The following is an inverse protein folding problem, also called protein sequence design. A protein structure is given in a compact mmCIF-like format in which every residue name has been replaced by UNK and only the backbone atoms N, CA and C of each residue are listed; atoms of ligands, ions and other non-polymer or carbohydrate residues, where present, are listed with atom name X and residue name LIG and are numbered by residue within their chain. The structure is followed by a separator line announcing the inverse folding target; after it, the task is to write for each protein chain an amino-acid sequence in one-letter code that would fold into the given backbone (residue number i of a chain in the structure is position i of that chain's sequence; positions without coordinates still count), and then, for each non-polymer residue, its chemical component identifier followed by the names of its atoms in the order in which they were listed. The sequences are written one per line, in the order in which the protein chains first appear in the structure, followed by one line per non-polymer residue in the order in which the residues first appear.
data_IF_206805095559
#
_entry.id   IF_206805095559
#
_cell.length_a   1.000
_cell.length_b   1.000
_cell.length_c   1.000
_cell.angle_alpha   90.00
_cell.angle_beta   90.00
_cell.angle_gamma   90.00
#
_symmetry.space_group_name_H-M   'P 1'
#
loop_
_entity.id
_entity.type
_entity.pdbx_description
1 polymer ?
#
# COMPACT_ATOMS: atom_id res chain seq x y z
N UNK A 1 -3.89 -60.08 51.42
CA UNK A 1 -2.90 -59.84 50.43
C UNK A 1 -3.67 -58.46 49.46
N UNK A 2 -2.92 -57.26 49.71
CA UNK A 2 -2.92 -56.35 49.11
C UNK A 2 -4.08 -55.73 47.98
N UNK A 3 -4.49 -54.87 48.58
CA UNK A 3 -4.67 -53.50 47.39
C UNK A 3 -5.61 -51.95 48.01
N UNK A 4 -4.77 -51.32 47.97
CA UNK A 4 -5.39 -49.77 48.52
C UNK A 4 -5.48 -49.60 47.33
N UNK A 5 -6.90 -48.67 46.78
CA UNK A 5 -6.91 -48.18 45.95
C UNK A 5 -7.36 -46.52 46.26
N UNK A 6 -6.70 -45.71 46.58
CA UNK A 6 -6.54 -43.90 46.94
C UNK A 6 -7.35 -43.33 45.35
N UNK A 7 -8.25 -43.31 45.53
CA UNK A 7 -8.94 -42.18 44.08
C UNK A 7 -8.14 -41.19 45.13
N UNK A 8 -7.24 -40.70 44.41
CA UNK A 8 -6.87 -39.41 43.85
C UNK A 8 -7.72 -37.89 43.01
N UNK A 9 -8.59 -37.46 43.55
CA UNK A 9 -9.24 -36.62 42.55
C UNK A 9 -8.03 -35.35 41.89
N UNK A 10 -7.69 -35.80 40.95
CA UNK A 10 -6.89 -35.12 39.79
C UNK A 10 -7.39 -33.82 39.21
N UNK A 11 -8.14 -32.72 39.77
CA UNK A 11 -9.00 -31.75 39.02
C UNK A 11 -8.11 -30.86 37.81
N UNK A 12 -7.93 -31.62 36.66
CA UNK A 12 -7.66 -30.79 35.31
C UNK A 12 -8.17 -29.49 35.28
N UNK A 13 -7.70 -28.75 35.53
CA UNK A 13 -7.64 -27.28 34.92
C UNK A 13 -7.09 -27.37 33.58
N UNK A 14 -8.17 -27.33 32.79
CA UNK A 14 -7.87 -27.08 31.16
C UNK A 14 -7.63 -25.58 31.21
N UNK A 15 -6.66 -24.75 31.19
CA UNK A 15 -6.09 -23.25 30.48
C UNK A 15 -6.36 -23.35 29.52
N UNK A 16 -7.65 -22.96 28.91
CA UNK A 16 -7.88 -22.82 27.90
C UNK A 16 -6.86 -21.85 27.41
N UNK A 17 -5.76 -21.94 26.67
CA UNK A 17 -4.64 -20.72 25.76
C UNK A 17 -5.59 -19.99 24.46
N UNK A 18 -5.93 -19.49 24.69
CA UNK A 18 -6.50 -18.40 23.67
C UNK A 18 -5.30 -18.68 22.33
N UNK A 19 -5.74 -19.09 21.07
CA UNK A 19 -4.91 -19.42 19.77
C UNK A 19 -4.46 -18.04 19.42
N UNK A 20 -4.02 -17.04 19.98
CA UNK A 20 -3.68 -15.97 18.94
C UNK A 20 -3.34 -16.35 17.83
N UNK A 21 -4.32 -16.50 16.89
CA UNK A 21 -3.84 -16.82 15.11
C UNK A 21 -3.19 -15.60 14.53
N UNK A 22 -0.98 -15.40 14.64
CA UNK A 22 -0.88 -14.44 13.67
C UNK A 22 -1.46 -14.97 12.11
N UNK A 23 -2.19 -13.81 12.18
CA UNK A 23 -2.26 -13.43 10.37
C UNK A 23 -0.85 -13.10 10.00
N UNK A 24 0.00 -13.80 9.16
CA UNK A 24 0.77 -13.23 8.55
C UNK A 24 0.45 -13.02 7.02
N UNK A 25 0.55 -11.47 6.88
CA UNK A 25 0.14 -11.44 5.48
C UNK A 25 0.68 -12.31 4.18
N UNK A 26 0.26 -12.81 2.92
CA UNK A 26 1.16 -13.35 1.85
C UNK A 26 2.62 -12.36 2.17
N UNK A 27 3.77 -12.73 1.68
CA UNK A 27 4.64 -12.01 1.38
C UNK A 27 4.52 -10.99 0.29
N UNK A 28 3.66 -10.96 -0.30
CA UNK A 28 3.35 -10.09 -1.91
C UNK A 28 2.32 -8.57 -0.92
N UNK A 29 1.58 -9.06 0.05
CA UNK A 29 0.67 -8.33 1.01
C UNK A 29 1.88 -7.73 1.88
N UNK A 30 2.70 -8.00 2.53
CA UNK A 30 3.71 -7.08 3.15
C UNK A 30 4.83 -6.33 2.17
N UNK A 31 5.22 -7.31 0.86
CA UNK A 31 6.08 -5.85 -0.26
C UNK A 31 5.39 -4.49 -0.34
N UNK A 32 3.54 -4.61 -0.32
CA UNK A 32 2.92 -3.64 -0.39
C UNK A 32 2.43 -2.83 -0.09
N UNK A 33 1.95 -3.38 1.65
CA UNK A 33 1.94 -3.18 2.66
C UNK A 33 2.47 -1.50 3.30
N UNK A 34 1.56 -0.16 3.81
CA UNK A 34 2.39 0.92 3.83
C UNK A 34 1.68 1.94 3.15
N UNK A 35 2.56 3.35 2.60
CA UNK A 35 2.13 4.75 2.22
C UNK A 35 2.69 4.77 1.19
N UNK A 36 1.97 5.02 -0.26
CA UNK A 36 2.86 5.35 -1.59
C UNK A 36 2.03 6.57 -2.17
N UNK A 37 2.72 7.22 -2.95
CA UNK A 37 2.74 8.57 -3.80
C UNK A 37 2.73 8.46 -5.35
N UNK A 38 2.54 9.01 -6.06
CA UNK A 38 3.19 8.99 -6.76
C UNK A 38 4.45 10.22 -6.95
N UNK A 39 4.97 10.09 -8.04
CA UNK A 39 6.24 10.99 -8.29
C UNK A 39 5.92 12.04 -8.77
N UNK A 40 5.64 13.48 -8.08
CA UNK A 40 5.62 13.89 -9.17
C UNK A 40 5.48 14.42 -10.47
N UNK A 41 7.25 14.48 -10.70
CA UNK A 41 7.86 14.95 -11.96
C UNK A 41 7.61 14.10 -13.10
N UNK A 42 7.32 12.55 -12.53
CA UNK A 42 7.15 11.73 -13.31
C UNK A 42 5.91 12.28 -14.83
N UNK A 43 6.34 11.66 -16.07
CA UNK A 43 5.51 11.33 -17.21
C UNK A 43 4.62 10.13 -17.26
N UNK A 44 3.95 10.41 -18.69
CA UNK A 44 2.66 8.88 -18.84
C UNK A 44 3.36 7.84 -18.87
N UNK A 45 4.95 7.99 -19.80
CA UNK A 45 6.03 6.81 -19.94
C UNK A 45 7.37 7.69 -19.63
N UNK A 46 7.68 8.01 -18.93
CA UNK A 46 9.27 9.23 -18.62
C UNK A 46 8.63 8.95 -17.12
N UNK A 47 10.01 8.39 -16.89
CA UNK A 47 10.26 8.57 -15.10
C UNK A 47 10.48 9.96 -14.57
N UNK A 48 10.27 9.90 -13.39
CA UNK A 48 10.63 11.12 -12.72
C UNK A 48 12.52 11.56 -12.86
N UNK A 49 12.56 12.81 -12.77
CA UNK A 49 13.80 13.42 -13.42
C UNK A 49 14.84 13.22 -12.04
N UNK A 50 14.52 13.74 -11.08
CA UNK A 50 14.79 14.02 -9.54
C UNK A 50 14.44 13.12 -8.49
N UNK A 51 14.16 11.07 -9.47
CA UNK A 51 14.84 10.53 -8.66
C UNK A 51 13.64 10.40 -7.66
N UNK A 52 12.26 10.98 -8.05
CA UNK A 52 10.79 10.60 -6.89
C UNK A 52 11.44 11.42 -5.57
N UNK A 53 12.46 12.12 -4.99
CA UNK A 53 12.43 12.92 -4.85
C UNK A 53 11.18 14.00 -4.37
N UNK A 54 10.27 14.22 -5.22
CA UNK A 54 8.92 15.39 -4.68
C UNK A 54 8.39 14.47 -4.88
N UNK A 55 6.79 14.28 -4.18
CA UNK A 55 6.06 13.45 -4.42
C UNK A 55 4.75 14.43 -4.84
N UNK A 56 3.68 13.63 -5.36
CA UNK A 56 2.58 14.44 -5.78
C UNK A 56 1.40 14.17 -4.58
N UNK A 57 0.35 14.87 -4.45
CA UNK A 57 -0.45 15.28 -3.23
C UNK A 57 -1.19 13.86 -3.35
N UNK A 58 -1.50 13.10 -4.12
CA UNK A 58 -2.38 12.09 -4.16
C UNK A 58 -1.26 10.71 -4.15
N UNK A 59 -2.08 9.48 -3.83
CA UNK A 59 -1.54 8.18 -3.17
C UNK A 59 -2.42 7.30 -3.00
N UNK A 60 -1.63 6.33 -2.20
CA UNK A 60 -2.54 5.57 -1.92
C UNK A 60 -1.97 4.87 -0.37
N UNK A 61 -2.13 4.07 0.56
CA UNK A 61 -2.33 3.27 1.46
C UNK A 61 -3.08 2.12 1.13
N UNK A 62 -1.71 0.78 0.84
CA UNK A 62 -2.39 -0.48 1.41
C UNK A 62 -2.15 -1.28 2.64
N UNK A 63 -3.02 -1.69 3.23
CA UNK A 63 -3.02 -2.59 4.43
C UNK A 63 -3.55 -3.46 4.68
N UNK A 64 -3.63 -4.86 4.94
CA UNK A 64 -4.12 -5.82 5.44
C UNK A 64 -4.85 -5.85 3.97
N UNK A 65 -4.54 -6.36 2.57
CA UNK A 65 -4.95 -7.05 1.48
C UNK A 65 -5.74 -5.37 1.11
N UNK A 66 -6.50 -4.55 1.70
CA UNK A 66 -7.23 -3.35 1.19
C UNK A 66 -6.64 -2.00 0.87
N UNK A 67 -7.16 -1.53 -0.44
CA UNK A 67 -6.24 -0.13 -1.15
C UNK A 67 -7.19 1.21 -1.01
N UNK A 68 -6.35 2.00 0.03
CA UNK A 68 -6.92 3.15 0.64
C UNK A 68 -6.40 4.42 0.16
N UNK A 69 -7.37 5.13 -1.34
CA UNK A 69 -6.80 6.19 -1.64
C UNK A 69 -6.44 7.34 -0.70
N UNK A 70 -5.43 8.16 -0.97
CA UNK A 70 -5.13 9.27 -0.12
C UNK A 70 -4.73 10.36 -0.56
N UNK A 71 -5.19 11.20 -0.10
CA UNK A 71 -4.95 12.95 -0.34
C UNK A 71 -3.78 13.93 0.57
N UNK A 72 -2.49 14.17 0.43
CA UNK A 72 -2.23 15.37 1.11
C UNK A 72 -2.93 16.53 1.05
N UNK A 73 -3.67 17.13 2.29
CA UNK A 73 -4.07 18.45 2.62
C UNK A 73 -3.53 19.36 3.37
N UNK A 74 -2.37 19.32 3.70
CA UNK A 74 -1.70 19.98 4.66
C UNK A 74 0.11 20.48 4.09
N UNK A 75 0.12 20.37 2.68
CA UNK A 75 1.12 20.74 1.92
C UNK A 75 1.19 22.59 1.36
N UNK A 76 2.21 23.26 1.43
CA UNK A 76 1.95 24.68 1.15
C UNK A 76 3.20 24.65 0.05
N UNK A 77 3.65 23.80 -0.50
CA UNK A 77 4.95 23.59 -1.17
C UNK A 77 4.66 24.38 -2.52
N UNK A 78 5.52 25.12 -2.93
CA UNK A 78 5.09 26.05 -4.45
C UNK A 78 5.91 25.55 -5.61
N UNK A 79 6.85 25.05 -5.61
CA UNK A 79 7.42 24.25 -6.59
C UNK A 79 6.59 22.97 -7.08
N UNK A 80 5.63 22.65 -7.30
CA UNK A 80 5.05 21.86 -7.65
C UNK A 80 4.67 22.16 -9.05
N UNK A 81 4.61 21.09 -10.00
CA UNK A 81 4.54 21.06 -11.39
C UNK A 81 3.57 21.64 -11.96
N UNK A 82 3.89 23.01 -13.02
CA UNK A 82 2.69 23.21 -13.31
C UNK A 82 2.57 24.56 -12.69
N UNK A 83 2.64 24.82 -11.37
CA UNK A 83 2.66 26.24 -10.68
C UNK A 83 1.39 25.59 -9.73
N UNK A 84 1.43 24.46 -9.12
CA UNK A 84 0.15 23.77 -8.58
C UNK A 84 0.11 23.53 -6.84
N UNK A 85 0.70 25.16 -6.60
CA UNK A 85 0.79 25.13 -4.79
C UNK A 85 -0.04 23.91 -4.16
N UNK A 86 0.48 23.38 -3.33
CA UNK A 86 -0.21 22.45 -2.19
C UNK A 86 -0.07 21.02 -3.00
N UNK A 87 0.11 20.60 -4.36
CA UNK A 87 -0.31 19.52 -5.01
C UNK A 87 0.76 18.46 -5.03
N UNK A 88 2.25 19.02 -4.01
CA UNK A 88 3.79 18.22 -3.99
C UNK A 88 4.27 18.24 -2.49
N UNK A 89 5.03 17.52 -2.01
CA UNK A 89 5.52 17.37 -1.16
C UNK A 89 7.22 16.96 -1.01
N UNK A 90 7.95 17.21 -0.25
CA UNK A 90 9.29 16.72 0.06
C UNK A 90 8.81 14.89 0.59
N UNK A 91 9.75 14.02 -0.50
CA UNK A 91 9.73 12.59 0.61
C UNK A 91 9.92 12.33 1.63
N UNK A 92 10.60 12.98 2.38
CA UNK A 92 11.56 13.22 3.35
C UNK A 92 10.94 13.77 4.43
N UNK A 93 10.02 14.50 4.07
CA UNK A 93 8.98 15.37 5.04
C UNK A 93 8.39 14.40 6.17
N UNK A 94 9.00 14.98 7.75
CA UNK A 94 8.72 14.36 8.85
C UNK A 94 7.60 13.68 8.65
N UNK A 95 6.23 14.14 8.70
CA UNK A 95 4.82 14.11 8.85
C UNK A 95 3.70 14.80 8.03
N UNK A 96 2.92 14.32 7.31
CA UNK A 96 1.64 14.55 7.07
C UNK A 96 0.64 14.18 7.29
N UNK A 97 -0.31 15.05 6.51
CA UNK A 97 -2.01 15.19 7.35
C UNK A 97 -2.52 14.52 5.51
N UNK A 98 -3.40 13.68 5.68
CA UNK A 98 -4.49 13.16 4.57
C UNK A 98 -5.66 12.84 4.89
N UNK A 99 -6.71 13.36 3.63
CA UNK A 99 -8.04 12.65 3.74
C UNK A 99 -7.55 11.35 3.18
N UNK A 100 -8.85 10.67 3.31
CA UNK A 100 -8.88 8.93 2.89
C UNK A 100 -10.10 8.46 2.02
N UNK A 101 -9.85 8.17 1.20
CA UNK A 101 -11.03 6.98 0.71
C UNK A 101 -10.94 5.60 0.25
N UNK A 102 -11.72 4.40 1.02
CA UNK A 102 -11.89 3.39 0.55
C UNK A 102 -11.88 2.99 -0.91
N UNK A 103 -10.92 2.41 -1.46
CA UNK A 103 -11.19 1.43 -2.65
C UNK A 103 -11.72 0.38 -2.71
N UNK A 104 -11.77 -0.51 -1.56
CA UNK A 104 -11.49 -2.02 -1.44
C UNK A 104 -10.11 -2.52 -1.58
N UNK A 105 -10.25 -4.07 -1.33
CA UNK A 105 -9.81 -4.88 -2.04
C UNK A 105 -8.89 -5.21 -3.47
N UNK A 106 -8.02 -5.09 -3.62
CA UNK A 106 -6.89 -5.57 -4.47
C UNK A 106 -6.29 -6.94 -4.67
N UNK A 107 -6.24 -7.37 -5.81
CA UNK A 107 -5.48 -8.61 -6.52
C UNK A 107 -4.00 -8.54 -6.59
N UNK A 108 -3.28 -9.12 -5.37
CA UNK A 108 -1.90 -9.22 -5.90
C UNK A 108 -1.30 -9.98 -5.80
N UNK A 109 -0.92 -10.37 -6.88
CA UNK A 109 0.29 -11.37 -7.71
C UNK A 109 1.75 -11.22 -7.58
N UNK A 110 2.39 -12.10 -7.50
CA UNK A 110 4.24 -12.00 -6.85
C UNK A 110 4.65 -11.03 -8.32
N UNK A 111 4.11 -10.73 -9.67
CA UNK A 111 4.26 -10.15 -10.24
C UNK A 111 3.08 -8.79 -10.80
N UNK A 112 2.04 -9.13 -10.68
CA UNK A 112 1.41 -8.31 -11.28
C UNK A 112 -0.15 -8.34 -10.20
N UNK A 113 -0.34 -6.74 -10.46
CA UNK A 113 -1.71 -6.16 -10.08
C UNK A 113 -2.79 -6.23 -10.74
N UNK A 114 -3.77 -7.14 -10.47
CA UNK A 114 -4.96 -6.81 -11.45
C UNK A 114 -5.99 -6.05 -10.48
N UNK A 115 -6.29 -5.17 -11.55
CA UNK A 115 -7.46 -3.99 -11.48
C UNK A 115 -8.72 -4.77 -11.76
N UNK A 116 -10.14 -5.03 -11.54
CA UNK A 116 -10.98 -5.11 -12.56
C UNK A 116 -12.46 -3.91 -12.23
N UNK A 117 -12.99 -3.22 -13.54
CA UNK A 117 -13.30 -2.20 -13.66
C UNK A 117 -14.29 -2.73 -15.02
N UNK A 118 -15.13 -1.92 -15.45
CA UNK A 118 -16.18 -1.61 -16.32
C UNK A 118 -16.09 -3.43 -16.96
N UNK A 119 -16.02 -4.44 -16.32
CA UNK A 119 -16.24 -5.46 -16.84
C UNK A 119 -15.26 -6.14 -17.37
N UNK A 120 -13.55 -5.71 -17.41
CA UNK A 120 -12.20 -5.93 -17.80
C UNK A 120 -11.72 -5.87 -16.76
N UNK A 121 -10.74 -6.99 -16.60
CA UNK A 121 -10.03 -6.84 -16.14
C UNK A 121 -8.41 -6.37 -16.25
N UNK A 122 -7.43 -5.04 -15.91
CA UNK A 122 -6.55 -4.55 -16.33
C UNK A 122 -5.56 -5.40 -15.34
N UNK A 123 -4.38 -5.92 -16.29
CA UNK A 123 -3.31 -6.45 -15.14
C UNK A 123 -2.09 -5.21 -15.38
N UNK A 124 -1.55 -4.98 -14.28
CA UNK A 124 -0.36 -4.18 -14.53
C UNK A 124 1.47 -5.23 -13.66
N UNK A 125 1.87 -4.87 -14.46
CA UNK A 125 3.44 -5.68 -13.99
C UNK A 125 3.94 -4.24 -13.12
N UNK A 126 5.31 -4.93 -12.35
CA UNK A 126 5.70 -3.72 -11.45
C UNK A 126 7.24 -3.62 -11.57
N UNK A 127 8.46 -2.92 -11.43
CA UNK A 127 9.33 -3.03 -11.15
C UNK A 127 10.16 -1.98 -10.50
N UNK A 128 10.82 -2.99 -9.20
CA UNK A 128 11.39 -2.16 -8.15
C UNK A 128 12.55 -1.80 -8.62
N UNK A 129 12.99 -0.16 -8.57
CA UNK A 129 14.17 0.95 -8.71
C UNK A 129 14.49 0.95 -7.09
N UNK A 130 15.68 1.75 -7.12
CA UNK A 130 16.12 1.54 -6.38
C UNK A 130 15.78 3.44 -5.33
N UNK A 131 15.24 3.88 -6.23
CA UNK A 131 14.61 5.40 -5.90
C UNK A 131 12.97 4.86 -5.71
N UNK A 132 12.10 4.70 -6.51
CA UNK A 132 11.01 4.20 -7.14
C UNK A 132 10.35 2.77 -7.26
N UNK A 133 9.44 2.49 -7.45
CA UNK A 133 9.03 1.55 -7.97
C UNK A 133 8.11 2.05 -9.47
N UNK A 134 7.91 1.24 -10.53
CA UNK A 134 7.75 1.54 -11.72
C UNK A 134 6.59 0.24 -12.20
N UNK A 135 5.00 1.11 -12.09
CA UNK A 135 3.87 -0.06 -12.53
C UNK A 135 3.47 0.25 -14.04
N UNK A 136 3.84 -0.99 -14.65
CA UNK A 136 3.66 -0.99 -16.22
C UNK A 136 2.02 -2.09 -17.02
N UNK A 137 1.69 -0.76 -17.09
CA UNK A 137 0.14 -1.97 -17.66
C UNK A 137 0.44 -3.04 -19.17
N UNK A 138 0.05 -4.05 -18.88
CA UNK A 138 0.03 -5.45 -19.61
C UNK A 138 -0.34 -4.51 -21.21
N UNK A 139 0.63 -5.19 -22.27
CA UNK A 139 0.04 -5.16 -23.88
C UNK A 139 -1.49 -4.94 -24.42
N UNK A 140 -1.95 -6.08 -23.36
CA UNK A 140 -3.61 -6.28 -23.48
C UNK A 140 -4.24 -5.30 -22.37
N UNK A 141 -4.63 -4.24 -23.29
CA UNK A 141 -5.25 -2.90 -22.35
C UNK A 141 -6.32 -3.33 -22.25
N UNK A 142 -7.48 -2.98 -21.36
CA UNK A 142 -8.98 -2.64 -21.11
C UNK A 142 -8.71 -1.19 -21.85
N UNK A 143 -9.69 -0.88 -22.35
CA UNK A 143 -10.68 0.09 -22.89
C UNK A 143 -10.19 1.56 -21.89
N UNK A 144 -10.65 1.24 -21.09
CA UNK A 144 -10.22 2.47 -20.07
C UNK A 144 -8.54 2.75 -19.39
N UNK A 145 -8.03 1.82 -19.53
CA UNK A 145 -6.70 1.31 -19.34
C UNK A 145 -5.94 2.26 -20.33
N UNK A 146 -5.08 3.68 -20.34
CA UNK A 146 -4.35 4.05 -20.72
C UNK A 146 -2.86 3.19 -20.82
N UNK A 147 -2.05 3.70 -21.73
CA UNK A 147 -0.56 3.10 -21.60
C UNK A 147 0.32 4.03 -20.47
N UNK A 148 -0.19 4.61 -19.20
CA UNK A 148 0.15 5.26 -18.72
C UNK A 148 1.26 4.12 -17.74
N UNK A 149 2.59 4.70 -17.61
CA UNK A 149 3.37 3.91 -16.10
C UNK A 149 2.89 4.82 -14.98
N UNK A 150 2.93 4.02 -13.79
CA UNK A 150 2.69 4.80 -13.02
C UNK A 150 4.28 4.76 -11.89
N UNK A 151 5.02 6.18 -11.34
CA UNK A 151 6.03 5.83 -10.76
C UNK A 151 5.62 6.18 -9.29
N UNK A 152 5.99 5.38 -8.64
CA UNK A 152 5.55 5.42 -6.93
C UNK A 152 6.74 5.05 -5.96
N UNK A 153 6.77 5.99 -5.07
CA UNK A 153 7.76 5.51 -3.67
C UNK A 153 7.11 5.56 -2.46
N UNK A 154 7.65 4.94 -1.54
CA UNK A 154 7.23 4.45 -0.29
C UNK A 154 7.10 6.36 0.74
N UNK A 155 6.39 6.62 1.48
CA UNK A 155 6.69 7.36 2.24
C UNK A 155 6.96 6.71 3.67
N UNK A 156 8.02 7.28 4.10
CA UNK A 156 8.46 6.37 5.59
C UNK A 156 7.91 7.83 6.64
N UNK A 157 7.50 8.71 6.58
CA UNK A 157 7.61 9.66 7.76
C UNK A 157 5.55 9.55 8.71
N UNK A 158 5.30 10.52 9.47
CA UNK A 158 4.30 9.84 9.95
C UNK A 158 3.26 10.54 9.55
N UNK A 159 1.90 9.76 9.11
CA UNK A 159 0.71 9.80 8.47
C UNK A 159 -0.47 10.40 9.29
N UNK A 160 -0.96 11.29 9.79
CA UNK A 160 -2.11 12.16 10.56
C UNK A 160 -3.82 11.77 9.75
N UNK A 161 -4.47 11.19 10.12
CA UNK A 161 -5.52 10.95 9.05
C UNK A 161 -6.94 12.17 9.72
N UNK A 162 -6.72 13.05 9.04
CA UNK A 162 -7.88 14.31 8.68
C UNK A 162 -9.47 13.29 8.68
N UNK A 163 -10.15 13.48 9.92
CA UNK A 163 -11.58 12.65 9.81
C UNK A 163 -12.60 13.67 9.12
#
# INVERSE_FOLDING_TARGET
MFRIFIISLCALLTVAIPSQASQSGSPETEKWAGTWFTCEFAKSTTPPHDGCEMFDDEGFRFDDGRLTYIRVIDSEETECRGGKVGQCFARDQAAITIKTQDRGELDLGDEWISVRYFGCTQKFSFADGAEFREIIPAKDRCFWARKRHFYIARFNGSVRVQK
#
